data_IF_242381215156
#
_entry.id   IF_242381215156
#
_cell.length_a   1.000
_cell.length_b   1.000
_cell.length_c   1.000
_cell.angle_alpha   90.00
_cell.angle_beta   90.00
_cell.angle_gamma   90.00
#
_symmetry.space_group_name_H-M   'P 1'
#
loop_
_entity.id
_entity.type
_entity.pdbx_description
1 polymer ?
#
# COMPACT_ATOMS: atom_id res chain seq x y z
N UNK A 1 -10.96 6.91 -12.13
CA UNK A 1 -10.73 6.20 -10.93
C UNK A 1 -9.76 6.09 -10.34
N UNK A 2 -9.60 5.40 -8.67
CA UNK A 2 -8.18 5.60 -7.91
C UNK A 2 -7.74 4.16 -7.43
N UNK A 3 -6.74 3.81 -8.14
CA UNK A 3 -6.01 2.51 -7.47
C UNK A 3 -5.74 2.09 -6.29
N UNK A 4 -6.03 1.19 -5.65
CA UNK A 4 -5.89 0.79 -4.44
C UNK A 4 -5.13 -0.46 -4.09
N UNK A 5 -4.40 -0.36 -3.13
CA UNK A 5 -4.20 -1.39 -2.33
C UNK A 5 -4.40 -1.49 -1.08
N UNK A 6 -4.86 -3.24 -0.67
CA UNK A 6 -4.72 -3.50 0.70
C UNK A 6 -3.74 -4.06 1.22
N UNK A 7 -4.45 -3.89 2.63
CA UNK A 7 -2.75 -4.40 3.57
C UNK A 7 -4.05 -5.05 4.60
N UNK A 8 -4.11 -6.06 4.85
CA UNK A 8 -4.88 -6.73 5.81
C UNK A 8 -3.61 -6.91 7.10
N UNK A 9 -3.81 -6.76 8.08
CA UNK A 9 -3.45 -6.22 9.03
C UNK A 9 -4.01 -6.48 10.33
N UNK A 10 -3.02 -7.02 11.60
CA UNK A 10 -3.50 -7.47 12.58
C UNK A 10 -3.44 -9.13 12.80
N UNK A 11 -2.16 -9.68 12.01
CA UNK A 11 -1.96 -11.24 11.70
C UNK A 11 -1.61 -11.89 12.82
N UNK A 12 -0.82 -10.99 13.72
CA UNK A 12 -0.34 -11.11 15.03
C UNK A 12 -1.73 -11.84 16.08
N UNK A 13 -2.97 -11.91 15.74
CA UNK A 13 -4.13 -11.84 16.45
C UNK A 13 -4.83 -13.15 15.70
N UNK A 14 -5.82 -13.93 16.12
CA UNK A 14 -6.28 -14.42 15.43
C UNK A 14 -7.57 -14.43 14.42
N UNK A 15 -7.37 -14.15 13.03
CA UNK A 15 -7.83 -13.91 12.20
C UNK A 15 -8.58 -14.90 11.26
N UNK A 16 -9.82 -14.15 10.18
CA UNK A 16 -10.57 -15.22 9.55
C UNK A 16 -9.50 -15.84 8.52
N UNK A 17 -9.53 -17.00 7.71
CA UNK A 17 -9.27 -17.40 6.70
C UNK A 17 -8.56 -16.52 5.72
N UNK A 18 -7.00 -16.50 5.25
CA UNK A 18 -6.80 -15.65 4.19
C UNK A 18 -7.73 -15.58 2.83
N UNK A 19 -8.12 -17.00 2.53
CA UNK A 19 -8.40 -17.25 1.37
C UNK A 19 -10.35 -16.38 1.60
N UNK A 20 -10.76 -16.63 2.46
CA UNK A 20 -12.34 -15.97 3.01
C UNK A 20 -12.11 -14.53 2.81
N UNK A 21 -10.83 -13.98 3.68
CA UNK A 21 -10.72 -12.50 3.49
C UNK A 21 -10.55 -11.75 2.10
N UNK A 22 -9.99 -12.67 1.36
CA UNK A 22 -9.82 -12.13 0.00
C UNK A 22 -11.18 -12.31 -0.79
N UNK A 23 -11.70 -13.15 -0.80
CA UNK A 23 -13.50 -12.83 -1.44
C UNK A 23 -14.59 -12.29 -0.66
N UNK A 24 -13.91 -11.92 0.66
CA UNK A 24 -15.08 -11.21 1.00
C UNK A 24 -14.63 -9.51 0.77
N UNK A 25 -12.83 -9.02 0.46
CA UNK A 25 -12.57 -7.71 0.01
C UNK A 25 -13.22 -7.69 -1.76
N UNK A 26 -13.32 -8.68 -2.00
CA UNK A 26 -13.87 -9.09 -3.80
C UNK A 26 -15.32 -8.58 -3.72
N UNK A 27 -15.99 -9.24 -2.94
CA UNK A 27 -17.50 -9.21 -3.16
C UNK A 27 -18.08 -7.83 -3.06
N UNK A 28 -17.36 -7.27 -1.28
CA UNK A 28 -17.95 -6.07 -1.09
C UNK A 28 -16.88 -4.47 -1.40
N UNK A 29 -15.95 -4.66 -1.96
CA UNK A 29 -15.19 -3.70 -3.06
C UNK A 29 -15.25 -3.94 -4.23
N UNK A 30 -15.93 -4.78 -4.60
CA UNK A 30 -16.37 -5.03 -6.18
C UNK A 30 -14.93 -4.60 -7.25
N UNK A 31 -13.47 -5.55 -6.50
CA UNK A 31 -12.95 -5.21 -7.60
C UNK A 31 -11.92 -6.43 -6.85
N UNK A 32 -11.13 -6.87 -8.48
CA UNK A 32 -10.55 -8.45 -8.16
C UNK A 32 -9.18 -7.85 -7.53
N UNK A 33 -8.88 -9.23 -6.74
CA UNK A 33 -7.60 -9.10 -5.93
C UNK A 33 -6.60 -9.94 -6.34
N UNK A 34 -5.50 -9.27 -6.47
CA UNK A 34 -4.57 -10.31 -6.61
C UNK A 34 -3.69 -10.56 -4.87
N UNK A 35 -3.24 -11.27 -4.53
CA UNK A 35 -2.41 -11.97 -3.06
C UNK A 35 -0.88 -11.53 -3.54
N UNK A 36 -0.15 -10.40 -3.42
CA UNK A 36 1.34 -10.24 -3.50
C UNK A 36 2.17 -10.62 -2.51
N UNK A 37 1.52 -11.14 -1.75
CA UNK A 37 2.04 -11.60 0.34
C UNK A 37 1.18 -12.38 0.35
N UNK A 38 1.56 -13.58 0.95
CA UNK A 38 0.54 -14.42 2.15
C UNK A 38 1.13 -14.89 3.50
N UNK A 39 0.38 -14.65 4.50
CA UNK A 39 0.48 -15.31 5.76
C UNK A 39 0.89 -16.82 5.82
N UNK A 40 1.45 -16.86 6.81
CA UNK A 40 1.47 -18.20 7.65
C UNK A 40 1.55 -18.57 8.98
N UNK A 41 0.19 -18.99 8.54
CA UNK A 41 -0.89 -18.96 9.56
C UNK A 41 -1.43 -17.66 10.12
N UNK A 42 -1.68 -17.84 11.67
CA UNK A 42 -1.77 -16.55 12.19
C UNK A 42 -2.29 -16.63 13.60
N UNK A 43 -2.48 -15.46 14.76
CA UNK A 43 -2.29 -15.38 15.90
C UNK A 43 -1.03 -15.94 16.63
N UNK A 44 -1.18 -16.97 18.02
CA UNK A 44 -0.02 -17.54 18.28
C UNK A 44 0.38 -18.18 17.65
N UNK A 45 0.37 -18.51 16.54
CA UNK A 45 0.82 -19.39 15.44
C UNK A 45 1.77 -18.76 13.94
N UNK A 46 1.28 -17.72 14.00
CA UNK A 46 1.47 -16.89 12.96
C UNK A 46 3.54 -16.91 13.13
N UNK A 47 3.46 -17.56 11.90
CA UNK A 47 5.32 -17.42 11.39
C UNK A 47 6.23 -16.79 10.88
N UNK A 48 5.25 -16.08 9.71
CA UNK A 48 5.84 -14.70 8.89
C UNK A 48 4.61 -14.58 7.45
N UNK A 49 5.22 -13.98 7.26
CA UNK A 49 4.85 -13.48 5.34
C UNK A 49 5.21 -14.11 4.35
N UNK A 50 5.25 -14.74 3.62
CA UNK A 50 5.89 -15.50 2.34
C UNK A 50 5.16 -13.98 1.00
N UNK A 51 6.57 -13.63 0.76
CA UNK A 51 6.05 -12.61 -0.67
C UNK A 51 6.38 -12.88 -1.92
N UNK A 52 5.20 -13.35 -2.80
CA UNK A 52 4.94 -14.14 -3.87
C UNK A 52 5.48 -13.28 -4.83
N UNK A 53 5.47 -11.68 -4.66
CA UNK A 53 5.94 -10.58 -5.86
C UNK A 53 7.51 -10.90 -6.16
N UNK A 54 8.15 -10.91 -4.78
CA UNK A 54 9.79 -10.88 -4.62
C UNK A 54 10.31 -12.26 -4.63
N UNK A 55 9.41 -13.26 -4.09
CA UNK A 55 10.29 -14.53 -3.81
C UNK A 55 10.89 -14.46 -2.61
N UNK A 56 10.47 -13.62 -1.21
CA UNK A 56 11.20 -14.18 -0.02
C UNK A 56 10.35 -13.97 0.97
N UNK A 57 11.00 -14.57 1.76
CA UNK A 57 10.02 -15.18 3.36
C UNK A 57 10.56 -14.41 4.54
N UNK A 58 9.70 -13.48 5.02
CA UNK A 58 9.37 -12.47 5.91
C UNK A 58 9.50 -13.62 7.08
N UNK A 59 9.80 -14.53 8.23
CA UNK A 59 10.24 -14.74 9.74
C UNK A 59 9.62 -13.51 10.73
N UNK A 60 8.47 -14.09 11.37
CA UNK A 60 7.55 -13.20 12.70
C UNK A 60 8.74 -14.02 13.95
N UNK A 61 9.77 -13.24 14.48
CA UNK A 61 10.20 -13.31 15.83
C UNK A 61 9.41 -12.69 16.63
N UNK A 62 8.79 -13.13 17.53
CA UNK A 62 8.07 -12.59 18.95
C UNK A 62 8.93 -12.11 20.01
N UNK A 63 10.04 -11.66 19.63
CA UNK A 63 11.00 -11.46 20.89
C UNK A 63 11.36 -9.74 20.92
N UNK A 64 10.80 -9.21 22.68
CA UNK A 64 10.04 -7.96 22.03
C UNK A 64 11.54 -7.08 22.53
N UNK A 65 12.73 -7.42 22.43
CA UNK A 65 13.94 -6.63 21.87
C UNK A 65 14.22 -6.24 20.72
N UNK A 66 14.04 -6.86 19.83
CA UNK A 66 13.91 -5.96 18.33
C UNK A 66 13.21 -5.53 17.42
N UNK A 67 13.28 -4.20 17.90
CA UNK A 67 12.84 -3.00 16.96
C UNK A 67 13.41 -3.11 15.45
N UNK A 68 12.94 -3.56 14.33
CA UNK A 68 12.87 -3.44 13.35
C UNK A 68 13.64 -4.69 12.59
N UNK A 69 14.14 -5.83 13.17
CA UNK A 69 15.16 -6.88 12.66
C UNK A 69 14.21 -8.18 12.50
N UNK A 70 13.09 -7.84 11.73
CA UNK A 70 12.33 -9.33 11.07
C UNK A 70 13.58 -10.04 10.07
N UNK A 71 14.01 -11.75 10.84
CA UNK A 71 14.96 -11.78 9.82
C UNK A 71 14.40 -12.27 8.33
N UNK A 72 14.42 -11.89 7.21
CA UNK A 72 14.55 -11.82 5.73
C UNK A 72 15.10 -13.25 5.68
N UNK A 73 14.79 -13.73 4.84
CA UNK A 73 15.24 -14.94 4.15
C UNK A 73 14.56 -15.00 2.37
N UNK A 74 15.77 -14.93 1.89
CA UNK A 74 15.32 -15.14 0.03
C UNK A 74 14.99 -16.49 0.17
N UNK A 75 13.93 -16.83 -0.34
CA UNK A 75 13.76 -18.60 -0.64
C UNK A 75 12.96 -18.64 -1.91
N UNK A 76 14.13 -18.31 -3.10
CA UNK A 76 14.08 -18.88 -4.33
C UNK A 76 12.88 -20.10 -4.26
N UNK A 77 12.84 -21.14 -3.72
CA UNK A 77 12.44 -22.64 -4.02
C UNK A 77 11.27 -23.01 -3.03
N UNK A 78 10.43 -22.78 -3.10
CA UNK A 78 9.25 -23.14 -1.78
C UNK A 78 9.49 -25.01 -1.66
N UNK A 79 10.15 -25.63 -2.38
CA UNK A 79 10.00 -27.29 -2.43
C UNK A 79 11.80 -27.07 -1.29
N UNK A 80 12.50 -26.24 -1.18
CA UNK A 80 13.79 -26.16 -0.23
C UNK A 80 13.13 -26.79 1.10
N UNK A 81 14.56 -27.92 1.28
CA UNK A 81 14.25 -28.01 2.91
C UNK A 81 14.46 -27.18 3.78
N UNK A 82 15.55 -26.33 3.29
CA UNK A 82 15.67 -25.06 4.25
C UNK A 82 14.30 -24.45 4.58
N UNK A 83 13.50 -24.41 4.07
CA UNK A 83 12.07 -24.04 4.46
C UNK A 83 11.41 -24.48 5.38
N UNK A 84 11.66 -26.03 5.48
CA UNK A 84 11.26 -26.77 6.75
C UNK A 84 11.81 -26.56 7.78
N UNK A 85 13.31 -26.55 7.90
CA UNK A 85 13.96 -25.78 8.81
C UNK A 85 13.52 -24.80 9.37
N UNK A 86 13.30 -23.40 8.69
CA UNK A 86 12.69 -22.04 9.04
C UNK A 86 11.55 -22.07 10.05
N UNK A 87 10.39 -22.78 9.58
CA UNK A 87 9.17 -22.36 9.70
C UNK A 87 8.38 -24.14 10.08
N UNK A 88 9.25 -24.88 9.91
CA UNK A 88 8.88 -26.49 10.39
C UNK A 88 7.85 -27.09 9.16
N UNK A 89 7.56 -28.35 8.60
CA UNK A 89 7.49 -29.40 8.35
C UNK A 89 5.70 -28.98 8.17
N UNK A 90 5.36 -28.92 8.89
CA UNK A 90 3.79 -28.38 9.22
C UNK A 90 3.19 -27.43 8.19
N UNK A 91 3.95 -26.23 8.58
CA UNK A 91 3.66 -24.24 7.70
C UNK A 91 4.49 -24.65 6.95
N UNK A 92 5.56 -25.20 6.83
CA UNK A 92 5.80 -25.25 4.94
C UNK A 92 4.91 -25.99 3.96
N UNK A 93 4.62 -27.19 4.61
CA UNK A 93 3.27 -27.46 3.54
C UNK A 93 1.93 -26.75 3.37
N UNK A 94 1.49 -26.37 4.41
CA UNK A 94 1.10 -25.34 4.44
C UNK A 94 0.95 -24.11 3.19
N UNK A 95 2.23 -23.44 3.30
CA UNK A 95 2.50 -22.51 2.81
C UNK A 95 2.72 -22.80 1.34
N UNK A 96 3.49 -23.97 1.02
CA UNK A 96 3.49 -24.85 -0.77
C UNK A 96 1.62 -24.58 -1.63
N UNK A 97 1.03 -25.09 -0.59
CA UNK A 97 -0.18 -25.66 -0.52
C UNK A 97 -1.48 -24.05 -1.08
N UNK A 98 -1.17 -23.19 -0.55
CA UNK A 98 -1.73 -22.03 -0.12
C UNK A 98 -1.10 -21.12 -0.98
N UNK A 99 0.47 -21.27 -1.90
CA UNK A 99 0.86 -20.45 -2.91
C UNK A 99 0.12 -20.98 -4.18
N UNK A 100 0.51 -22.53 -4.32
CA UNK A 100 -0.03 -23.18 -5.63
C UNK A 100 -1.63 -22.72 -5.69
N UNK A 101 -2.02 -22.67 -5.12
CA UNK A 101 -3.92 -22.02 -4.96
C UNK A 101 -4.34 -21.14 -5.21
N UNK A 102 -2.88 -19.79 -5.14
CA UNK A 102 -2.73 -18.48 -5.15
C UNK A 102 -2.41 -18.43 -6.64
N UNK A 103 -0.92 -18.82 -7.48
CA UNK A 103 -1.25 -19.15 -8.54
C UNK A 103 -2.28 -20.01 -9.53
N UNK A 104 -3.01 -20.84 -8.98
CA UNK A 104 -4.02 -21.57 -9.48
C UNK A 104 -5.31 -20.62 -9.86
N UNK A 105 -5.59 -20.06 -9.08
CA UNK A 105 -6.77 -19.38 -9.22
C UNK A 105 -6.68 -18.09 -9.26
N UNK A 106 -5.74 -17.23 -9.26
CA UNK A 106 -5.73 -15.71 -9.14
C UNK A 106 -4.79 -15.05 -10.86
N UNK A 107 -4.99 -14.33 -11.49
CA UNK A 107 -4.40 -13.89 -12.42
C UNK A 107 -2.80 -13.14 -12.09
N UNK A 108 -2.07 -13.25 -13.26
CA UNK A 108 -0.99 -13.13 -12.57
C UNK A 108 -1.28 -11.08 -12.42
N UNK A 109 -0.36 -10.39 -11.39
CA UNK A 109 -0.21 -9.37 -11.64
C UNK A 109 -0.34 -8.33 -12.63
N UNK A 110 -1.06 -7.25 -12.80
CA UNK A 110 -1.32 -6.88 -14.06
C UNK A 110 -1.51 -4.81 -13.66
N UNK A 111 -0.15 -4.43 -13.95
CA UNK A 111 -0.13 -3.30 -13.47
C UNK A 111 -1.12 -2.05 -14.30
N UNK A 112 -1.61 -2.83 -15.32
CA UNK A 112 -2.66 -1.96 -16.08
C UNK A 112 -4.29 -1.38 -15.75
N UNK A 113 -4.21 -3.12 -15.05
CA UNK A 113 -5.67 -2.98 -14.56
C UNK A 113 -5.63 -2.67 -13.38
N UNK A 114 -4.72 -2.84 -12.16
CA UNK A 114 -4.00 -2.10 -11.20
C UNK A 114 -4.44 -0.19 -11.21
N UNK A 115 -3.51 0.73 -12.74
CA UNK A 115 -3.85 1.40 -12.57
C UNK A 115 -5.50 2.45 -13.21
N UNK A 116 -6.21 1.01 -13.74
CA UNK A 116 -7.59 1.46 -13.90
C UNK A 116 -8.44 0.82 -12.68
N UNK A 117 -8.01 0.77 -11.87
CA UNK A 117 -8.61 0.22 -10.46
C UNK A 117 -9.33 -0.94 -10.58
N UNK A 118 -8.78 -2.16 -11.60
CA UNK A 118 -9.88 -3.11 -11.52
C UNK A 118 -9.08 -4.49 -11.12
N UNK A 119 -8.33 -3.93 -10.41
CA UNK A 119 -7.21 -5.08 -10.00
C UNK A 119 -6.18 -4.81 -8.76
N UNK A 120 -6.73 -5.07 -7.37
CA UNK A 120 -6.11 -4.52 -5.91
C UNK A 120 -5.04 -5.72 -5.45
N UNK A 121 -3.52 -5.04 -5.63
CA UNK A 121 -2.84 -6.19 -4.67
C UNK A 121 -3.11 -6.34 -3.04
N UNK A 122 -3.45 -7.45 -2.70
CA UNK A 122 -3.44 -7.19 -1.14
C UNK A 122 -2.06 -7.94 -0.62
N UNK A 123 -1.62 -7.40 0.56
CA UNK A 123 -0.43 -7.84 1.57
C UNK A 123 -0.87 -7.86 2.85
N UNK A 124 -0.93 -8.76 3.60
CA UNK A 124 -0.71 -9.80 4.74
C UNK A 124 0.32 -8.97 5.93
N UNK A 125 -0.23 -8.54 7.10
CA UNK A 125 0.84 -8.35 7.79
C UNK A 125 0.86 -7.78 8.95
N UNK A 126 1.55 -7.29 9.93
CA UNK A 126 1.12 -6.33 11.54
C UNK A 126 1.89 -5.19 11.54
N UNK A 127 1.15 -4.07 11.67
CA UNK A 127 1.59 -2.90 11.59
C UNK A 127 2.30 -2.63 13.01
N UNK A 128 1.59 -2.97 14.13
CA UNK A 128 1.82 -2.86 15.44
C UNK A 128 3.34 -3.38 15.80
N UNK A 129 3.49 -4.77 15.11
CA UNK A 129 5.20 -5.03 14.92
C UNK A 129 5.93 -4.61 13.73
N UNK A 130 5.75 -3.74 13.03
CA UNK A 130 6.55 -3.61 12.16
C UNK A 130 6.55 -4.40 11.10
N UNK A 131 5.77 -5.28 10.52
CA UNK A 131 6.08 -6.66 9.82
C UNK A 131 5.20 -6.13 8.80
N UNK A 132 5.52 -6.74 7.23
CA UNK A 132 4.87 -6.52 6.24
C UNK A 132 4.79 -5.27 5.69
N UNK A 133 4.83 -3.90 6.30
CA UNK A 133 5.22 -2.30 6.20
C UNK A 133 5.80 -2.36 5.05
N UNK A 134 7.53 -3.07 5.39
CA UNK A 134 8.44 -2.41 4.30
C UNK A 134 8.28 -3.10 2.95
N UNK A 135 7.51 -4.76 2.66
CA UNK A 135 7.16 -5.02 1.32
C UNK A 135 6.10 -4.21 0.77
N UNK A 136 4.86 -3.76 1.40
CA UNK A 136 4.03 -3.23 0.99
C UNK A 136 4.51 -1.87 0.47
N UNK A 137 5.58 -1.13 0.81
CA UNK A 137 5.75 0.03 0.50
C UNK A 137 6.83 0.02 -0.31
N UNK A 138 7.84 -1.06 -0.44
CA UNK A 138 8.58 -1.48 -1.52
C UNK A 138 7.86 -1.23 -3.02
N UNK A 139 6.92 -2.33 -2.81
CA UNK A 139 5.79 -2.23 -4.05
C UNK A 139 5.18 -1.05 -4.06
N UNK A 140 4.89 -0.33 -3.50
CA UNK A 140 4.05 1.26 -3.43
C UNK A 140 4.67 1.48 -4.32
N UNK A 141 5.97 1.94 -3.77
CA UNK A 141 7.17 2.51 -4.99
C UNK A 141 7.54 2.38 -6.82
N UNK A 142 6.94 1.00 -6.70
CA UNK A 142 6.86 0.55 -7.79
C UNK A 142 6.03 0.44 -8.71
N UNK A 143 4.72 0.14 -8.16
CA UNK A 143 3.08 0.43 -8.94
C UNK A 143 2.68 1.70 -8.70
N UNK A 144 2.73 2.02 -7.83
CA UNK A 144 1.91 3.28 -7.25
C UNK A 144 1.91 4.69 -8.75
N UNK A 145 0.73 5.09 -9.01
CA UNK A 145 0.72 6.43 -9.83
C UNK A 145 1.82 7.37 -9.64
N UNK A 146 2.37 8.26 -10.65
CA UNK A 146 2.90 9.47 -10.72
C UNK A 146 2.06 10.72 -10.50
N UNK A 147 2.17 11.79 -10.08
CA UNK A 147 1.27 12.93 -10.28
C UNK A 147 0.36 12.71 -11.80
N UNK A 148 -0.94 12.84 -11.56
CA UNK A 148 -1.84 12.47 -12.59
C UNK A 148 -2.52 13.85 -13.20
N UNK A 149 -2.78 13.92 -14.36
CA UNK A 149 -3.33 15.18 -14.74
C UNK A 149 -4.36 15.57 -14.43
N UNK A 150 -4.91 16.54 -14.32
CA UNK A 150 -6.07 17.19 -13.64
C UNK A 150 -7.04 17.83 -14.55
N UNK A 151 -7.88 17.46 -14.45
CA UNK A 151 -9.28 18.25 -14.74
C UNK A 151 -9.83 19.17 -14.83
N UNK A 152 -10.04 20.47 -15.61
CA UNK A 152 -10.45 21.94 -15.01
C UNK A 152 -11.91 21.95 -16.16
N UNK A 153 -12.57 23.06 -15.81
CA UNK A 153 -13.95 23.22 -16.64
C UNK A 153 -13.57 23.52 -18.17
N UNK A 154 -12.21 24.22 -17.92
CA UNK A 154 -11.56 24.65 -19.40
C UNK A 154 -10.73 23.61 -20.16
N UNK A 155 -9.87 23.15 -19.44
CA UNK A 155 -9.07 21.88 -20.23
C UNK A 155 -8.74 21.23 -18.99
N UNK A 156 -7.46 20.06 -19.87
CA UNK A 156 -6.69 19.20 -18.55
C UNK A 156 -5.57 19.76 -18.22
N UNK A 157 -4.82 19.99 -17.57
CA UNK A 157 -3.64 20.19 -16.76
C UNK A 157 -2.77 18.90 -16.96
N UNK A 158 -1.78 18.91 -17.08
CA UNK A 158 -0.54 18.32 -17.34
C UNK A 158 0.17 18.32 -16.19
N UNK A 159 0.48 17.33 -15.88
CA UNK A 159 1.50 17.73 -14.02
C UNK A 159 3.24 18.29 -14.91
N UNK A 160 2.91 18.22 -15.94
CA UNK A 160 4.04 18.26 -16.78
C UNK A 160 4.70 20.03 -16.99
N UNK A 161 3.54 20.53 -16.77
CA UNK A 161 3.57 22.08 -17.25
C UNK A 161 4.15 22.45 -16.00
N UNK A 162 5.18 23.85 -17.14
CA UNK A 162 5.94 24.70 -16.06
C UNK A 162 5.00 25.54 -15.31
N UNK A 163 3.80 26.06 -15.14
CA UNK A 163 3.46 26.97 -14.72
C UNK A 163 2.90 26.53 -13.31
N UNK A 164 2.96 27.10 -12.13
CA UNK A 164 2.15 26.23 -11.19
C UNK A 164 0.75 26.04 -11.08
N UNK A 165 0.15 25.32 -10.61
CA UNK A 165 -1.77 25.13 -10.78
C UNK A 165 -1.62 24.47 -9.10
N UNK A 166 -2.83 24.25 -8.24
CA UNK A 166 -3.29 23.65 -7.62
C UNK A 166 -4.22 24.12 -7.01
N UNK A 167 -5.30 23.36 -6.41
CA UNK A 167 -6.42 23.31 -6.08
C UNK A 167 -6.60 23.42 -4.31
N UNK A 168 -7.30 24.08 -3.34
CA UNK A 168 -7.35 23.83 -1.90
C UNK A 168 -8.44 22.70 -1.67
N UNK A 169 -8.17 21.48 -0.93
CA UNK A 169 -9.11 19.97 -0.66
C UNK A 169 -9.03 20.25 0.63
N UNK A 170 -8.16 20.86 1.61
CA UNK A 170 -8.87 20.95 3.01
C UNK A 170 -8.23 21.90 3.30
N UNK A 171 -9.36 22.42 4.66
CA UNK A 171 -9.07 23.50 5.26
C UNK A 171 -9.05 22.98 7.07
N UNK A 172 -7.64 23.55 7.87
CA UNK A 172 -7.86 23.03 8.93
C UNK A 172 -7.88 24.75 9.40
N UNK A 173 -9.56 24.99 10.51
CA UNK A 173 -9.00 26.04 11.60
C UNK A 173 -8.66 25.77 12.81
N UNK A 174 -8.42 26.58 13.75
CA UNK A 174 -7.75 26.46 14.82
C UNK A 174 -6.98 25.99 15.62
N UNK A 175 -5.70 26.12 15.16
CA UNK A 175 -4.83 25.21 15.46
C UNK A 175 -3.82 25.49 16.56
N UNK A 176 -4.33 26.99 16.59
CA UNK A 176 -3.85 27.59 17.73
C UNK A 176 -4.85 28.69 18.36
N UNK A 177 -5.76 28.24 19.68
CA UNK A 177 -6.83 29.48 20.68
C UNK A 177 -6.65 30.40 20.58
N UNK A 178 -5.59 30.78 20.41
CA UNK A 178 -5.04 32.48 20.63
C UNK A 178 -4.94 32.99 19.25
N UNK A 179 -4.28 32.39 18.16
CA UNK A 179 -4.49 32.62 17.02
C UNK A 179 -5.32 32.18 15.75
N UNK A 180 -6.31 32.74 15.26
CA UNK A 180 -7.38 32.12 14.34
C UNK A 180 -6.68 32.26 13.35
N UNK A 181 -5.47 31.34 12.99
CA UNK A 181 -5.03 30.86 11.99
C UNK A 181 -5.81 29.70 11.25
N UNK A 182 -5.75 29.75 10.13
CA UNK A 182 -6.67 28.67 9.01
C UNK A 182 -5.23 28.55 8.26
N UNK A 183 -5.23 26.77 8.00
CA UNK A 183 -4.25 26.13 6.89
C UNK A 183 -4.94 25.29 5.78
N UNK A 184 -5.01 26.23 4.36
CA UNK A 184 -5.34 25.36 3.88
C UNK A 184 -4.22 24.82 3.07
N UNK A 185 -4.60 23.49 3.39
CA UNK A 185 -3.84 22.11 2.39
C UNK A 185 -4.48 22.39 0.85
N UNK A 186 -3.67 23.10 -0.11
CA UNK A 186 -3.14 22.80 -1.67
C UNK A 186 -2.92 21.75 -2.30
N UNK A 187 -3.57 21.11 -3.05
CA UNK A 187 -2.71 19.69 -3.72
C UNK A 187 -2.21 20.57 -4.94
N UNK A 188 -0.95 20.73 -5.47
CA UNK A 188 -0.06 20.85 -6.48
C UNK A 188 -0.36 20.00 -7.41
N UNK A 189 -0.51 20.42 -8.90
CA UNK A 189 -1.69 20.21 -10.36
C UNK A 189 -0.08 19.79 -11.40
N UNK A 190 0.59 20.74 -11.13
CA UNK A 190 1.66 21.26 -11.97
C UNK A 190 2.57 22.20 -11.47
N UNK A 191 3.98 22.43 -12.31
CA UNK A 191 4.47 22.98 -12.01
C UNK A 191 5.53 23.06 -10.44
N UNK A 192 5.80 24.70 -10.20
CA UNK A 192 6.63 24.87 -9.12
C UNK A 192 6.50 25.31 -8.45
N UNK A 193 5.77 25.52 -7.34
CA UNK A 193 5.76 26.28 -6.04
C UNK A 193 7.23 26.62 -5.11
N UNK A 194 6.95 28.55 -5.14
CA UNK A 194 8.02 28.92 -4.80
C UNK A 194 7.53 29.58 -3.92
N UNK A 195 8.69 30.03 -2.50
CA UNK A 195 7.70 30.93 -1.68
C UNK A 195 8.22 32.41 -2.11
N UNK A 196 7.18 33.13 -1.46
CA UNK A 196 7.74 34.93 -1.92
C UNK A 196 7.13 34.81 -3.16
N UNK A 197 6.47 34.28 -3.91
CA UNK A 197 5.91 34.23 -5.45
C UNK A 197 4.52 34.52 -5.13
N UNK A 198 3.93 35.55 -5.95
CA UNK A 198 2.69 35.59 -6.37
C UNK A 198 2.20 34.84 -7.34
N UNK A 199 0.87 34.15 -6.92
CA UNK A 199 0.06 33.38 -7.94
C UNK A 199 -1.11 33.82 -7.57
N UNK A 200 -2.15 33.85 -8.81
CA UNK A 200 -3.49 34.03 -8.74
C UNK A 200 -4.69 33.27 -8.67
N UNK A 201 -5.14 33.85 -7.38
CA UNK A 201 -6.14 33.37 -6.59
C UNK A 201 -7.09 33.47 -7.76
N UNK A 202 -7.33 32.26 -8.66
CA UNK A 202 -8.67 32.72 -9.18
C UNK A 202 -10.28 32.69 -9.52
N UNK A 203 -10.48 32.44 -8.14
CA UNK A 203 -11.48 32.66 -7.37
C UNK A 203 -11.78 33.99 -7.10
N UNK A 204 -11.09 35.25 -6.38
CA UNK A 204 -11.04 36.38 -5.97
C UNK A 204 -10.67 36.95 -7.17
N UNK A 205 -9.85 37.22 -8.61
CA UNK A 205 -8.95 37.26 -9.64
C UNK A 205 -7.58 38.52 -8.85
N UNK A 206 -7.45 38.00 -7.48
CA UNK A 206 -6.67 38.79 -6.87
C UNK A 206 -5.09 37.94 -7.29
N UNK A 207 -3.83 38.53 -7.00
CA UNK A 207 -2.26 38.17 -6.84
C UNK A 207 -2.22 37.85 -5.55
N UNK A 208 -2.02 36.97 -5.19
CA UNK A 208 -2.04 36.22 -3.54
C UNK A 208 -0.29 35.82 -3.49
N UNK A 209 0.31 36.44 -2.53
CA UNK A 209 1.70 36.35 -1.81
C UNK A 209 1.40 35.34 -1.04
N UNK A 210 2.60 34.37 -1.15
CA UNK A 210 2.35 32.79 -0.19
C UNK A 210 3.96 32.41 0.62
#
# INVERSE_FOLDING_TARGET
QTPVIVFVNKLDRPCKDPFDLLDEIEKELRIRVRPLSFPISSGDTFKGVYNIYEKNLTLFTSDERQTADASTVEINDLASPELDEYISERYAKQLREDTELVEGVYDAFDRDAYLRAELAPVFFGSAVNNFGVKELLECFIRIAPSPRPAPTETRIVEPAEEKMTGFVFKIHANMDPNHRDRIAFLKICSGTFERNKNFLHVRSGKQMKF
#
